data_IF_556916426004
#
_entry.id   IF_556916426004
#
_cell.length_a   1.000
_cell.length_b   1.000
_cell.length_c   1.000
_cell.angle_alpha   90.00
_cell.angle_beta   90.00
_cell.angle_gamma   90.00
#
_symmetry.space_group_name_H-M   'P 1'
#
loop_
_entity.id
_entity.type
_entity.pdbx_description
1 polymer ?
#
# COMPACT_ATOMS: atom_id res chain seq x y z
N UNK A 1 -8.53 -9.26 4.76
CA UNK A 1 -7.34 -8.57 5.11
C UNK A 1 -6.80 -8.21 6.46
N UNK A 2 -8.19 -8.37 7.53
CA UNK A 2 -7.96 -8.37 9.01
C UNK A 2 -7.49 -9.75 8.72
N UNK A 3 -7.99 -11.08 8.59
CA UNK A 3 -7.15 -12.22 8.84
C UNK A 3 -5.64 -12.11 9.10
N UNK A 4 -4.87 -11.08 7.97
CA UNK A 4 -3.81 -11.01 7.79
C UNK A 4 -2.84 -10.05 8.65
N UNK A 5 -3.76 -9.17 9.38
CA UNK A 5 -3.52 -8.09 10.32
C UNK A 5 -3.07 -8.82 11.31
N UNK A 6 -4.21 -9.33 11.95
CA UNK A 6 -4.17 -10.50 13.26
C UNK A 6 -3.08 -11.17 13.22
N UNK A 7 -2.99 -12.54 12.11
CA UNK A 7 -1.75 -13.43 11.59
C UNK A 7 -0.46 -12.25 12.45
N UNK A 8 -0.17 -11.57 11.96
CA UNK A 8 1.12 -10.50 11.79
C UNK A 8 0.83 -10.08 13.54
N UNK A 9 0.13 -9.51 14.12
CA UNK A 9 0.16 -9.33 15.39
C UNK A 9 0.14 -10.41 16.56
N UNK A 10 -0.33 -11.34 16.31
CA UNK A 10 -0.31 -12.57 16.47
C UNK A 10 1.43 -12.87 17.11
N UNK A 11 2.02 -12.75 15.86
CA UNK A 11 3.57 -13.03 15.93
C UNK A 11 4.44 -11.88 16.42
N UNK A 12 4.00 -11.00 17.04
CA UNK A 12 4.08 -9.74 17.68
C UNK A 12 4.66 -8.40 17.21
N UNK A 13 4.03 -8.18 15.91
CA UNK A 13 3.99 -7.19 14.55
C UNK A 13 3.38 -6.04 15.15
N UNK A 14 4.10 -4.74 14.93
CA UNK A 14 2.64 -3.62 14.88
C UNK A 14 2.35 -3.47 13.65
N UNK A 15 1.07 -3.31 13.33
CA UNK A 15 0.63 -3.37 11.94
C UNK A 15 -0.14 -1.92 11.93
N UNK A 16 0.20 -1.40 10.99
CA UNK A 16 -0.66 -0.02 10.30
C UNK A 16 -1.13 0.03 9.54
N UNK A 17 -2.20 0.57 8.79
CA UNK A 17 -3.06 0.37 7.65
C UNK A 17 -2.66 2.33 7.50
N UNK A 18 -2.14 2.54 6.30
CA UNK A 18 -1.84 3.69 5.42
C UNK A 18 -3.15 3.85 4.33
N UNK A 19 -3.60 5.11 4.54
CA UNK A 19 -4.77 5.34 3.64
C UNK A 19 -4.39 6.93 2.97
N UNK A 20 -4.50 6.65 1.33
CA UNK A 20 -4.33 7.62 0.70
C UNK A 20 -5.25 8.41 0.78
N UNK A 21 -5.63 9.82 0.87
CA UNK A 21 -7.10 10.79 1.08
C UNK A 21 -8.03 10.51 -0.54
N UNK A 22 -7.40 9.73 -1.57
CA UNK A 22 -8.11 9.99 -2.68
C UNK A 22 -8.02 8.61 -3.18
N UNK A 23 -8.09 7.68 -2.47
CA UNK A 23 -7.94 6.26 -2.34
C UNK A 23 -9.55 5.53 -2.24
N UNK A 24 -9.88 5.19 -3.58
CA UNK A 24 -11.53 4.29 -3.76
C UNK A 24 -12.02 5.53 -4.47
N UNK A 25 -13.42 5.23 -4.02
CA UNK A 25 -14.44 6.03 -4.99
C UNK A 25 -14.53 7.79 -4.80
N UNK A 26 -14.53 7.86 -3.53
CA UNK A 26 -14.59 9.32 -2.54
C UNK A 26 -13.60 9.04 -1.57
N UNK A 27 -13.24 10.36 -1.28
CA UNK A 27 -12.59 10.75 0.11
C UNK A 27 -13.30 10.02 1.47
N UNK A 28 -12.49 9.30 1.68
CA UNK A 28 -12.73 8.36 3.23
C UNK A 28 -13.36 7.10 3.09
N UNK A 29 -13.32 6.46 1.37
CA UNK A 29 -14.06 5.45 0.99
C UNK A 29 -13.36 4.09 1.72
N UNK A 30 -11.74 4.18 2.01
CA UNK A 30 -11.05 3.33 2.16
C UNK A 30 -11.31 2.95 3.87
N UNK A 31 -11.39 4.31 4.61
CA UNK A 31 -11.67 3.99 5.97
C UNK A 31 -13.22 3.23 6.50
N UNK A 32 -14.00 3.71 5.51
CA UNK A 32 -14.87 2.72 5.71
C UNK A 32 -15.24 1.71 5.49
N UNK A 33 -14.57 1.34 4.13
CA UNK A 33 -14.56 0.04 3.92
C UNK A 33 -13.62 -0.92 4.79
N UNK A 34 -12.53 -0.71 5.68
CA UNK A 34 -11.67 -0.93 6.58
C UNK A 34 -12.67 -1.84 7.64
N UNK A 35 -13.51 -0.30 8.45
CA UNK A 35 -14.08 -0.56 9.65
C UNK A 35 -14.97 -1.46 8.80
N UNK A 36 -15.49 -1.48 8.06
CA UNK A 36 -16.87 -2.59 7.85
C UNK A 36 -15.98 -4.02 7.63
N UNK A 37 -14.45 -3.84 7.44
CA UNK A 37 -13.61 -4.90 7.66
C UNK A 37 -13.16 -5.82 8.94
N UNK A 38 -13.83 -5.07 9.70
CA UNK A 38 -13.23 -5.17 11.71
C UNK A 38 -11.69 -4.73 12.17
N UNK A 39 -11.39 -4.09 11.52
CA UNK A 39 -10.28 -3.52 11.44
C UNK A 39 -10.35 -2.23 12.04
N UNK A 40 -9.42 -2.13 13.42
CA UNK A 40 -9.57 -1.25 14.53
C UNK A 40 -9.47 0.13 14.21
N UNK A 41 -10.34 1.21 14.29
CA UNK A 41 -10.12 2.42 13.75
C UNK A 41 -8.71 3.46 14.31
N UNK A 42 -8.47 2.59 15.60
CA UNK A 42 -7.14 3.03 15.90
C UNK A 42 -5.74 3.01 15.15
N UNK A 43 -6.08 1.67 14.27
CA UNK A 43 -4.34 1.22 12.96
C UNK A 43 -4.87 2.10 12.14
N UNK A 44 -5.95 2.57 11.86
CA UNK A 44 -5.91 3.22 10.13
C UNK A 44 -5.23 5.12 10.39
N UNK A 45 -4.08 5.12 9.62
CA UNK A 45 -3.39 6.54 9.45
C UNK A 45 -3.32 6.94 8.15
N UNK A 46 -3.34 8.46 8.16
CA UNK A 46 -3.92 9.02 6.93
C UNK A 46 -2.36 9.38 6.74
N UNK A 47 -2.32 9.61 5.18
CA UNK A 47 -1.29 9.87 4.52
C UNK A 47 -0.36 10.45 5.20
N UNK A 48 -0.55 11.64 5.85
CA UNK A 48 0.20 12.65 6.48
C UNK A 48 0.86 12.53 7.81
N UNK A 49 -0.03 11.43 8.43
CA UNK A 49 0.32 11.03 10.06
C UNK A 49 1.31 10.25 9.83
N UNK A 50 1.47 9.13 8.32
CA UNK A 50 2.27 7.92 8.46
C UNK A 50 3.69 8.12 7.23
N UNK A 51 3.55 8.94 6.77
CA UNK A 51 4.72 8.94 5.73
C UNK A 51 5.58 9.04 5.90
N UNK A 52 6.14 9.66 6.77
CA UNK A 52 7.33 9.61 8.16
C UNK A 52 8.06 8.63 7.93
N UNK A 53 6.42 7.45 8.84
CA UNK A 53 7.06 6.23 9.14
C UNK A 53 7.68 5.00 8.22
N UNK A 54 7.43 5.14 7.21
CA UNK A 54 7.68 4.34 5.83
C UNK A 54 9.27 3.44 6.08
N UNK A 55 9.97 5.12 6.32
CA UNK A 55 11.75 4.68 6.58
C UNK A 55 12.13 3.86 7.51
N UNK A 56 11.27 3.83 8.92
CA UNK A 56 11.49 2.94 9.78
C UNK A 56 10.83 1.80 10.34
N UNK A 57 10.01 1.27 8.87
CA UNK A 57 8.95 0.09 9.33
C UNK A 57 10.21 -1.02 8.60
N UNK A 58 9.68 -2.17 8.91
CA UNK A 58 10.17 -3.31 8.30
C UNK A 58 10.22 -3.93 6.96
N UNK A 59 8.18 -3.72 6.82
CA UNK A 59 8.25 -4.07 5.53
C UNK A 59 7.09 -3.45 4.88
N UNK A 60 6.86 -2.45 4.15
CA UNK A 60 5.56 -1.85 3.73
C UNK A 60 4.35 -3.06 2.63
N UNK A 61 3.05 -3.41 2.34
CA UNK A 61 2.90 -4.15 1.90
C UNK A 61 1.62 -3.24 1.41
N UNK A 62 1.84 -3.36 -0.01
CA UNK A 62 0.65 -2.61 -0.66
C UNK A 62 -0.05 -3.39 -1.67
N UNK A 63 -1.47 -3.14 -1.74
CA UNK A 63 -2.85 -4.21 -2.19
C UNK A 63 -3.31 -3.18 -2.78
N UNK A 64 -3.83 -3.50 -4.12
CA UNK A 64 -4.34 -3.19 -5.33
C UNK A 64 -3.94 -1.54 -5.54
N UNK A 65 -2.92 -1.18 -4.82
CA UNK A 65 -2.51 0.53 -5.44
C UNK A 65 -1.30 0.97 -6.25
N UNK A 66 -1.41 1.51 -6.89
CA UNK A 66 -0.24 1.97 -7.94
C UNK A 66 -0.01 3.51 -7.58
N UNK A 67 -0.71 4.59 -8.79
CA UNK A 67 -0.70 5.48 -8.31
C UNK A 67 -0.14 6.14 -7.01
N UNK A 68 -1.19 6.33 -6.00
CA UNK A 68 -1.00 6.67 -5.37
C UNK A 68 0.31 6.54 -4.34
N UNK A 69 1.53 5.40 -4.83
CA UNK A 69 2.67 4.98 -4.17
C UNK A 69 3.60 5.20 -5.51
N UNK A 70 3.37 5.80 -6.59
CA UNK A 70 4.47 5.97 -7.51
C UNK A 70 5.10 7.33 -7.53
N UNK A 71 6.06 7.57 -7.34
CA UNK A 71 7.32 8.57 -7.19
C UNK A 71 7.70 9.29 -8.38
N UNK A 72 7.24 8.73 -9.81
CA UNK A 72 7.26 9.76 -10.47
C UNK A 72 6.34 10.88 -9.96
N UNK A 73 4.96 10.92 -9.29
CA UNK A 73 4.52 11.90 -9.09
C UNK A 73 5.59 13.60 -8.25
N UNK A 74 6.21 13.23 -8.36
CA UNK A 74 7.33 14.17 -7.57
C UNK A 74 8.03 15.08 -8.47
N UNK A 75 8.41 13.81 -9.83
CA UNK A 75 9.56 13.79 -10.38
C UNK A 75 8.92 14.20 -11.82
N UNK A 76 8.37 13.65 -12.26
CA UNK A 76 7.84 13.62 -13.91
C UNK A 76 6.74 14.22 -14.61
N UNK A 77 7.48 16.01 -14.76
CA UNK A 77 6.42 17.13 -15.00
C UNK A 77 5.95 16.51 -16.11
N UNK A 78 4.67 17.01 -16.73
CA UNK A 78 4.14 16.72 -17.56
C UNK A 78 2.85 15.50 -17.36
N UNK A 79 3.09 14.71 -16.34
CA UNK A 79 2.00 13.73 -16.34
C UNK A 79 1.17 14.19 -15.30
N UNK A 80 -0.02 13.11 -15.70
CA UNK A 80 -0.98 13.52 -14.92
C UNK A 80 -1.22 13.01 -13.45
N UNK A 81 0.09 12.80 -12.91
CA UNK A 81 0.42 12.75 -11.55
C UNK A 81 0.85 13.63 -10.92
N UNK A 82 1.67 14.12 -11.63
CA UNK A 82 3.07 15.03 -11.29
C UNK A 82 1.97 16.29 -9.86
N UNK A 83 2.91 16.36 -8.75
CA UNK A 83 2.62 17.20 -8.03
C UNK A 83 1.89 16.78 -6.65
N UNK A 84 0.95 15.05 -7.09
CA UNK A 84 0.68 14.89 -6.31
C UNK A 84 0.91 14.26 -5.14
N UNK A 85 -0.02 14.07 -3.64
CA UNK A 85 1.19 13.49 -2.77
C UNK A 85 0.88 12.22 -2.70
N UNK A 86 1.77 11.31 -2.36
CA UNK A 86 1.84 10.18 -2.51
C UNK A 86 2.22 9.12 -1.15
N UNK A 87 1.84 8.08 -0.71
CA UNK A 87 2.30 7.48 0.15
C UNK A 87 3.71 7.05 -0.07
N UNK A 88 4.80 7.21 0.46
CA UNK A 88 6.47 6.96 0.57
C UNK A 88 7.08 5.53 0.75
N UNK A 89 6.22 4.84 0.00
CA UNK A 89 6.37 3.37 -0.02
C UNK A 89 8.10 3.00 -0.21
N UNK A 90 8.42 3.90 -1.17
CA UNK A 90 9.70 3.91 -1.48
C UNK A 90 10.92 3.97 -0.39
N UNK A 91 10.48 4.62 0.05
CA UNK A 91 11.41 4.97 1.90
C UNK A 91 11.42 3.57 2.61
N UNK A 92 10.19 2.41 2.12
CA UNK A 92 10.70 1.65 3.01
C UNK A 92 11.78 0.47 2.89
N UNK A 93 12.51 -0.31 3.80
CA UNK A 93 13.55 -1.08 3.76
C UNK A 93 12.62 -2.09 2.67
N UNK A 94 11.81 -2.51 2.65
CA UNK A 94 11.45 -3.90 1.83
C UNK A 94 9.96 -3.63 1.43
N UNK A 95 9.25 -3.27 0.17
CA UNK A 95 8.11 -3.05 0.04
C UNK A 95 7.46 -4.46 -0.89
N UNK A 96 6.44 -5.02 -0.30
CA UNK A 96 5.89 -6.09 -1.52
C UNK A 96 4.13 -5.95 -1.88
N UNK A 97 4.31 -5.48 -3.21
CA UNK A 97 2.71 -5.43 -4.36
C UNK A 97 2.38 -6.41 -4.52
N UNK A 98 1.05 -6.40 -3.80
CA UNK A 98 -0.25 -7.38 -4.25
C UNK A 98 -0.79 -7.21 -5.09
N UNK A 99 -0.62 -6.82 -6.43
CA UNK A 99 -0.79 -6.26 -7.59
C UNK A 99 -1.55 -7.53 -8.83
N UNK A 100 -2.65 -7.19 -9.51
CA UNK A 100 -3.13 -7.61 -10.44
C UNK A 100 -2.03 -8.25 -11.73
N UNK A 101 -1.30 -7.06 -11.75
CA UNK A 101 -0.33 -6.99 -13.47
C UNK A 101 0.62 -5.94 -12.92
N UNK A 102 1.69 -5.44 -13.56
CA UNK A 102 2.83 -4.60 -13.68
C UNK A 102 2.09 -3.38 -14.76
N UNK A 103 0.97 -3.23 -15.04
CA UNK A 103 0.58 -2.15 -15.87
C UNK A 103 0.21 -1.11 -15.37
N UNK A 104 0.63 0.19 -15.84
CA UNK A 104 0.38 1.53 -15.22
C UNK A 104 -0.99 1.51 -14.60
N UNK A 105 -1.13 2.56 -13.80
CA UNK A 105 -2.35 2.90 -13.11
C UNK A 105 -3.52 3.60 -13.88
N UNK A 106 -4.62 4.26 -12.92
CA UNK A 106 -5.61 5.12 -13.53
C UNK A 106 -4.99 5.82 -14.65
N UNK A 107 -3.50 6.81 -14.05
CA UNK A 107 -3.14 7.77 -14.79
C UNK A 107 -2.44 7.20 -15.65
N UNK A 108 -1.75 6.30 -15.96
CA UNK A 108 -1.13 5.47 -17.43
C UNK A 108 0.31 6.16 -17.13
N UNK A 109 0.72 6.36 -16.03
CA UNK A 109 2.28 6.49 -15.74
C UNK A 109 3.01 4.86 -15.20
N UNK A 110 4.01 4.28 -15.68
CA UNK A 110 4.36 3.56 -15.16
C UNK A 110 5.34 4.09 -14.07
N UNK A 111 4.98 3.07 -13.13
CA UNK A 111 5.24 2.67 -11.89
C UNK A 111 6.64 2.24 -11.70
N UNK A 112 8.38 3.27 -11.11
CA UNK A 112 9.50 2.41 -11.03
C UNK A 112 9.88 1.71 -9.90
N UNK A 113 9.04 1.97 -8.94
CA UNK A 113 8.93 0.72 -7.83
C UNK A 113 8.81 -0.67 -8.28
N UNK A 114 7.81 -1.20 -9.13
CA UNK A 114 8.21 -2.02 -9.51
C UNK A 114 9.50 -2.58 -10.28
N UNK A 115 10.36 -2.24 -10.41
CA UNK A 115 11.48 -2.13 -11.07
C UNK A 115 12.63 -2.22 -9.50
N UNK A 116 11.83 -1.65 -8.55
CA UNK A 116 13.07 -0.95 -7.38
C UNK A 116 13.19 -2.89 -6.82
N UNK A 117 15.13 -2.45 -6.36
CA UNK A 117 15.55 -3.69 -5.60
C UNK A 117 15.11 -4.33 -4.06
N UNK A 118 14.45 -3.23 -3.70
CA UNK A 118 13.68 -3.46 -2.23
C UNK A 118 11.79 -3.68 -2.80
N UNK A 119 11.64 -3.71 -3.50
CA UNK A 119 10.23 -4.41 -3.90
C UNK A 119 10.33 -5.88 -4.74
N UNK A 120 9.41 -6.30 -4.00
CA UNK A 120 9.03 -7.69 -4.14
C UNK A 120 7.92 -7.62 -4.97
N UNK A 121 6.96 -7.85 -6.34
CA UNK A 121 5.85 -7.93 -7.02
C UNK A 121 5.26 -9.50 -6.63
N UNK A 122 3.83 -9.51 -6.09
CA UNK A 122 3.01 -10.61 -6.02
C UNK A 122 1.75 -10.26 -6.61
N UNK A 123 1.86 -10.86 -8.20
CA UNK A 123 0.76 -10.46 -9.27
C UNK A 123 -0.17 -11.63 -9.42
N UNK A 124 -1.08 -11.00 -9.65
CA UNK A 124 -2.69 -11.79 -9.43
C UNK A 124 -3.75 -11.05 -8.30
N UNK A 125 -4.79 -12.11 -8.26
CA UNK A 125 -5.78 -11.35 -7.05
C UNK A 125 -5.28 -11.20 -6.15
N UNK A 126 -5.37 -9.75 -5.64
CA UNK A 126 -4.81 -9.39 -4.22
C UNK A 126 -5.52 -10.36 -3.34
N UNK A 127 -6.57 -10.70 -3.32
CA UNK A 127 -7.50 -11.44 -2.06
C UNK A 127 -6.51 -13.22 -1.81
N UNK A 128 -6.29 -13.46 -2.97
CA UNK A 128 -5.49 -14.83 -3.20
C UNK A 128 -3.76 -14.81 -2.80
N UNK A 129 -3.06 -13.44 -2.99
CA UNK A 129 -2.17 -13.15 -2.74
C UNK A 129 -1.72 -12.62 -0.93
N UNK A 130 -2.94 -12.64 -0.57
CA UNK A 130 -2.75 -12.03 0.71
C UNK A 130 -3.11 -13.18 1.60
N UNK A 131 -3.98 -14.11 0.78
CA UNK A 131 -4.63 -15.38 1.77
C UNK A 131 -3.13 -16.39 2.28
N UNK A 132 -2.37 -16.26 1.04
CA UNK A 132 -1.16 -17.23 0.87
C UNK A 132 -0.08 -16.58 1.84
N UNK A 133 0.38 -15.14 1.70
CA UNK A 133 0.69 -14.92 2.72
C UNK A 133 0.75 -15.06 4.19
N UNK A 134 -0.71 -14.70 4.56
CA UNK A 134 -1.64 -15.31 5.63
C UNK A 134 -1.00 -16.89 6.44
N UNK A 135 -1.32 -17.62 5.13
CA UNK A 135 -0.66 -18.91 5.03
C UNK A 135 0.33 -19.28 5.87
N UNK A 136 1.19 -18.44 4.75
CA UNK A 136 3.28 -18.92 5.62
C UNK A 136 3.47 -18.56 6.56
N UNK A 137 2.92 -17.04 7.36
CA UNK A 137 2.85 -16.86 8.59
C UNK A 137 2.46 -17.32 10.03
N UNK A 138 1.42 -18.14 9.55
CA UNK A 138 0.83 -18.81 10.97
C UNK A 138 1.95 -19.89 11.46
#
# INVERSE_FOLDING_TARGET
>A
MARFATALENRGAEVKFAIHPVAGRMPGHMSVLLCEANIDYEKLYMMEDINDDFAGCDIAIVIGANDVTNPAANTAEGTPIYGMPILNVAHAPMAVFCNFDTKPGYAGVPNPLYESDNVLMMLGDAKESVDQLTAFIR
#
